data_IF_897826164518
#
_entry.id   IF_897826164518
#
_cell.length_a   1.000
_cell.length_b   1.000
_cell.length_c   1.000
_cell.angle_alpha   90.00
_cell.angle_beta   90.00
_cell.angle_gamma   90.00
#
_symmetry.space_group_name_H-M   'P 1'
#
loop_
_entity.id
_entity.type
_entity.pdbx_description
1 polymer ?
#
# COMPACT_ATOMS: atom_id res chain seq x y z
N UNK A 1 17.64 -5.84 -11.58
CA UNK A 1 16.30 -6.06 -10.41
C UNK A 1 15.00 -5.86 -11.24
N UNK A 2 13.91 -6.68 -11.33
CA UNK A 2 12.77 -6.07 -11.76
C UNK A 2 11.58 -6.60 -11.05
N UNK A 3 10.44 -5.98 -11.08
CA UNK A 3 9.42 -6.02 -9.94
C UNK A 3 8.60 -6.73 -10.87
N UNK A 4 8.53 -7.30 -12.03
CA UNK A 4 7.55 -8.89 -12.58
C UNK A 4 8.60 -9.40 -13.64
N UNK A 5 8.47 -10.67 -13.84
CA UNK A 5 8.73 -11.65 -14.33
C UNK A 5 9.25 -10.88 -15.74
N UNK A 6 10.81 -11.24 -16.15
CA UNK A 6 11.47 -10.42 -17.62
C UNK A 6 11.84 -11.52 -18.42
N UNK A 7 11.63 -11.39 -19.91
CA UNK A 7 11.86 -12.76 -20.57
C UNK A 7 13.46 -11.78 -21.40
N UNK A 8 13.32 -10.31 -21.02
CA UNK A 8 15.15 -9.94 -21.46
C UNK A 8 15.72 -9.16 -20.73
N UNK A 9 17.01 -9.10 -20.68
CA UNK A 9 17.23 -8.50 -19.81
C UNK A 9 17.37 -6.81 -19.55
N UNK A 10 17.12 -6.29 -18.41
CA UNK A 10 17.02 -4.92 -18.41
C UNK A 10 18.15 -3.90 -18.76
N UNK A 11 19.26 -4.45 -18.61
CA UNK A 11 20.15 -3.73 -19.03
C UNK A 11 20.76 -3.87 -20.55
N UNK A 12 20.43 -4.73 -21.28
CA UNK A 12 21.65 -5.17 -22.36
C UNK A 12 20.44 -5.83 -23.31
N UNK A 13 18.99 -6.01 -22.85
CA UNK A 13 18.04 -6.80 -23.62
C UNK A 13 18.10 -7.97 -24.42
N UNK A 14 19.70 -8.25 -24.09
CA UNK A 14 19.19 -10.06 -24.05
C UNK A 14 18.00 -11.00 -23.53
N UNK A 15 17.80 -11.70 -24.40
CA UNK A 15 17.09 -12.99 -23.65
C UNK A 15 17.64 -13.65 -22.47
N UNK A 16 16.95 -13.75 -21.29
CA UNK A 16 17.40 -14.96 -20.40
C UNK A 16 17.18 -15.86 -20.49
N UNK A 17 18.15 -16.84 -19.63
CA UNK A 17 17.85 -18.25 -19.38
C UNK A 17 17.65 -18.64 -18.08
N UNK A 18 17.26 -19.75 -18.00
CA UNK A 18 16.81 -20.24 -16.57
C UNK A 18 17.84 -21.12 -15.87
N UNK A 19 18.72 -20.62 -14.64
CA UNK A 19 19.27 -21.49 -14.09
C UNK A 19 18.87 -21.73 -12.48
N UNK A 20 19.48 -22.88 -12.12
CA UNK A 20 19.77 -23.04 -10.77
C UNK A 20 21.02 -22.34 -9.73
N UNK A 21 20.22 -21.42 -9.37
CA UNK A 21 21.10 -20.54 -8.07
C UNK A 21 20.63 -20.20 -6.79
N UNK A 22 21.24 -20.80 -5.87
CA UNK A 22 20.65 -21.06 -4.38
C UNK A 22 19.80 -21.86 -4.48
N UNK A 23 19.98 -22.87 -4.88
CA UNK A 23 18.79 -24.35 -5.07
C UNK A 23 17.06 -23.73 -5.34
N UNK A 24 17.19 -22.32 -6.37
CA UNK A 24 15.84 -21.78 -6.90
C UNK A 24 15.95 -21.85 -8.30
N UNK A 25 15.54 -21.52 -9.25
CA UNK A 25 15.26 -21.22 -10.27
C UNK A 25 15.21 -19.70 -10.17
N UNK A 26 15.98 -19.31 -11.21
CA UNK A 26 16.22 -17.61 -11.78
C UNK A 26 16.62 -17.38 -13.10
N UNK A 27 16.60 -16.47 -13.40
CA UNK A 27 16.80 -15.94 -14.39
C UNK A 27 18.24 -14.99 -14.36
N UNK A 28 18.60 -15.30 -15.33
CA UNK A 28 20.44 -14.90 -16.06
C UNK A 28 20.32 -14.30 -17.04
N UNK A 29 21.11 -13.08 -16.90
CA UNK A 29 21.42 -12.76 -18.09
C UNK A 29 22.81 -13.62 -18.61
N UNK A 30 22.82 -13.84 -20.04
CA UNK A 30 24.60 -14.94 -20.17
C UNK A 30 25.36 -13.73 -20.85
N UNK A 31 25.04 -12.72 -21.32
CA UNK A 31 25.65 -11.33 -21.85
C UNK A 31 26.59 -10.55 -20.39
N UNK A 32 25.80 -10.25 -19.80
CA UNK A 32 26.22 -9.58 -18.67
C UNK A 32 26.89 -9.91 -18.01
N UNK A 33 26.47 -11.62 -17.68
CA UNK A 33 26.83 -12.64 -16.70
C UNK A 33 26.13 -12.62 -15.23
N UNK A 34 25.18 -12.19 -15.11
CA UNK A 34 24.27 -11.56 -13.97
C UNK A 34 22.54 -12.09 -13.67
N UNK A 35 22.77 -12.48 -12.49
CA UNK A 35 21.49 -12.82 -12.20
C UNK A 35 20.27 -12.07 -11.85
N UNK A 36 19.16 -11.89 -12.78
CA UNK A 36 17.98 -10.65 -12.53
C UNK A 36 17.32 -10.92 -11.65
N UNK A 37 17.19 -10.34 -10.51
CA UNK A 37 16.23 -10.58 -9.26
C UNK A 37 14.94 -9.86 -9.68
N UNK A 38 14.06 -11.30 -9.74
CA UNK A 38 12.85 -10.87 -9.29
C UNK A 38 12.38 -10.19 -7.86
N UNK A 39 12.13 -9.00 -6.94
CA UNK A 39 11.81 -8.78 -6.32
C UNK A 39 10.56 -8.15 -5.95
N UNK A 40 10.43 -8.08 -4.65
CA UNK A 40 8.89 -7.48 -4.52
C UNK A 40 8.98 -5.67 -3.97
N UNK A 41 8.11 -5.41 -4.55
CA UNK A 41 8.09 -3.72 -4.21
C UNK A 41 7.72 -3.51 -3.13
N UNK A 42 8.21 -2.84 -2.19
CA UNK A 42 8.05 -2.42 -1.26
C UNK A 42 7.24 -1.00 -1.01
N UNK A 43 6.40 -0.56 -0.34
CA UNK A 43 4.60 -0.22 -0.15
C UNK A 43 4.58 0.25 0.90
N UNK A 44 3.91 1.60 1.68
CA UNK A 44 3.88 2.46 2.93
C UNK A 44 2.32 2.22 2.86
N UNK A 45 1.08 2.59 3.83
CA UNK A 45 -0.08 2.88 3.98
C UNK A 45 -0.33 3.55 5.37
N UNK A 46 -1.16 3.76 5.46
CA UNK A 46 -1.54 4.85 7.21
C UNK A 46 -2.95 4.70 7.19
N UNK A 47 -3.67 4.14 7.83
CA UNK A 47 -4.92 4.33 8.72
C UNK A 47 -5.17 5.59 9.65
N UNK A 48 -5.65 6.95 9.14
CA UNK A 48 -6.16 7.33 10.31
C UNK A 48 -7.39 7.48 11.00
N UNK A 49 -7.55 7.36 12.23
CA UNK A 49 -8.81 7.04 12.97
C UNK A 49 -9.16 8.05 14.20
N UNK A 50 -10.47 8.32 13.59
CA UNK A 50 -11.12 9.48 14.80
C UNK A 50 -11.88 8.59 15.58
N UNK A 51 -11.77 9.38 17.07
CA UNK A 51 -12.56 8.63 18.15
C UNK A 51 -13.32 9.06 18.90
N UNK A 52 -13.46 10.57 17.98
CA UNK A 52 -14.82 12.00 18.29
C UNK A 52 -16.04 11.53 18.33
N UNK A 53 -16.58 10.40 17.55
CA UNK A 53 -17.50 9.65 17.50
C UNK A 53 -18.14 8.56 18.53
N UNK A 54 -19.11 8.12 18.48
CA UNK A 54 -19.76 7.37 19.00
C UNK A 54 -19.31 5.67 18.86
N UNK A 55 -18.60 5.36 17.40
CA UNK A 55 -17.22 4.67 17.57
C UNK A 55 -16.57 5.29 16.29
N UNK A 56 -15.19 4.30 16.89
CA UNK A 56 -14.36 4.77 15.41
C UNK A 56 -14.60 4.65 14.24
N UNK A 57 -13.76 5.79 13.31
CA UNK A 57 -13.93 5.82 12.05
C UNK A 57 -12.38 5.73 11.46
N UNK A 58 -12.57 5.30 10.27
CA UNK A 58 -11.20 4.79 9.81
C UNK A 58 -11.23 5.36 8.35
N UNK A 59 -10.42 6.12 7.88
CA UNK A 59 -9.96 6.80 6.97
C UNK A 59 -10.16 6.29 5.32
N UNK A 60 -10.97 6.26 4.44
CA UNK A 60 -10.41 5.31 3.46
C UNK A 60 -10.53 6.23 2.26
N UNK A 61 -9.96 5.59 1.35
CA UNK A 61 -10.34 6.39 -0.20
C UNK A 61 -10.59 5.05 -1.04
N UNK A 62 -11.64 5.81 -2.32
CA UNK A 62 -12.21 4.46 -2.92
C UNK A 62 -11.12 5.18 -4.62
N UNK A 63 -10.30 4.11 -5.18
CA UNK A 63 -9.51 4.14 -5.82
C UNK A 63 -10.09 4.34 -7.53
N UNK A 64 -9.58 6.01 -7.98
CA UNK A 64 -9.77 6.01 -9.50
C UNK A 64 -9.31 5.49 -10.15
N UNK A 65 -7.95 4.80 -10.29
CA UNK A 65 -7.38 4.10 -11.46
C UNK A 65 -7.07 3.11 -10.82
N UNK A 66 -6.94 2.20 -12.21
CA UNK A 66 -6.70 0.17 -12.48
C UNK A 66 -5.39 0.26 -11.22
N UNK A 67 -5.18 -0.95 -11.01
CA UNK A 67 -5.85 -2.11 -10.29
C UNK A 67 -7.03 -1.55 -9.65
N UNK A 68 -8.11 -2.07 -9.78
CA UNK A 68 -9.59 -1.82 -8.86
C UNK A 68 -10.07 -0.63 -8.38
N UNK A 69 -9.92 -0.45 -9.57
CA UNK A 69 -11.06 1.20 -9.83
C UNK A 69 -12.49 0.71 -9.20
N UNK A 70 -13.38 1.45 -8.13
CA UNK A 70 -14.33 1.59 -7.25
C UNK A 70 -14.27 0.61 -6.13
N UNK A 71 -12.92 -0.16 -5.94
CA UNK A 71 -12.55 -0.39 -4.24
C UNK A 71 -12.46 0.75 -3.72
N UNK A 72 -12.60 0.20 -2.18
CA UNK A 72 -12.42 1.30 -1.23
C UNK A 72 -10.91 0.74 -0.53
N UNK A 73 -9.69 1.59 -0.03
CA UNK A 73 -8.56 1.01 0.53
C UNK A 73 -7.95 2.00 1.63
N UNK A 74 -7.25 1.85 2.80
CA UNK A 74 -6.41 2.13 3.55
C UNK A 74 -5.55 3.37 2.28
N UNK A 75 -5.43 4.33 2.76
CA UNK A 75 -4.22 5.36 2.01
C UNK A 75 -2.69 4.80 2.00
N UNK A 76 -2.39 4.57 0.69
CA UNK A 76 -0.83 3.95 0.76
C UNK A 76 -0.27 4.16 -0.47
N UNK A 77 0.70 3.42 -1.31
CA UNK A 77 1.26 3.66 -2.25
C UNK A 77 2.76 3.26 -2.25
N UNK A 78 3.65 3.30 -3.07
CA UNK A 78 4.78 2.87 -3.53
C UNK A 78 5.67 3.37 -3.10
N UNK A 79 7.13 3.07 -2.21
CA UNK A 79 8.16 3.71 -1.61
C UNK A 79 8.70 4.59 -2.44
N UNK A 80 8.92 5.84 -2.85
CA UNK A 80 10.46 6.20 -3.66
C UNK A 80 11.43 5.98 -2.86
N UNK A 81 12.46 6.30 -3.94
CA UNK A 81 13.98 6.00 -3.52
C UNK A 81 14.66 6.85 -2.45
N UNK A 82 14.80 6.05 -1.37
CA UNK A 82 15.23 7.04 -0.30
C UNK A 82 14.20 7.50 0.42
N UNK A 83 13.57 6.89 0.58
CA UNK A 83 11.94 7.44 1.37
C UNK A 83 12.12 6.39 2.51
N UNK A 84 12.01 7.16 4.19
CA UNK A 84 11.23 6.06 5.42
C UNK A 84 10.33 5.33 4.94
N UNK A 85 9.78 4.07 5.10
CA UNK A 85 8.72 4.00 4.94
C UNK A 85 7.38 5.08 5.45
N UNK A 86 7.57 5.08 6.87
CA UNK A 86 6.58 5.89 7.36
C UNK A 86 6.56 7.58 7.08
N UNK A 87 7.40 8.10 6.09
CA UNK A 87 7.35 9.02 5.18
C UNK A 87 6.45 8.99 4.23
N UNK A 88 7.20 8.02 3.36
CA UNK A 88 6.12 7.42 2.19
C UNK A 88 4.65 6.99 2.47
N UNK A 89 4.66 6.76 3.92
CA UNK A 89 2.93 6.41 4.40
C UNK A 89 2.00 8.04 4.29
N UNK A 90 3.09 8.84 4.89
CA UNK A 90 2.70 10.03 5.17
C UNK A 90 2.50 11.00 3.90
N UNK A 91 2.95 10.83 2.86
CA UNK A 91 2.95 11.52 1.63
C UNK A 91 2.10 11.07 1.13
N UNK A 92 1.57 9.78 0.53
CA UNK A 92 0.15 9.08 0.19
C UNK A 92 -1.10 9.37 0.74
N UNK A 93 -0.71 9.33 2.52
CA UNK A 93 -2.36 10.00 2.54
C UNK A 93 -2.46 11.52 2.33
N UNK A 94 -1.36 12.75 2.48
CA UNK A 94 -1.51 14.19 1.80
C UNK A 94 -2.12 13.70 0.67
N UNK A 95 -1.19 13.03 0.00
CA UNK A 95 -1.58 12.95 -1.88
C UNK A 95 -3.05 12.66 -2.11
N UNK A 96 -3.39 11.34 -1.79
CA UNK A 96 -4.80 10.92 -2.04
C UNK A 96 -6.02 11.37 -0.89
N UNK A 97 -5.50 12.29 0.04
CA UNK A 97 -7.00 12.53 0.78
C UNK A 97 -6.62 14.23 1.09
N UNK A 98 -5.69 14.93 1.19
CA UNK A 98 -4.99 16.06 1.72
C UNK A 98 -4.94 16.26 3.23
N UNK A 99 -5.26 14.88 3.81
CA UNK A 99 -5.05 15.15 5.30
C UNK A 99 -3.42 14.62 5.48
N UNK A 100 -3.09 15.59 6.63
CA UNK A 100 -1.53 15.20 6.49
C UNK A 100 -1.05 14.72 8.23
N UNK A 101 -0.23 14.50 8.03
CA UNK A 101 0.31 13.54 9.89
C UNK A 101 1.76 13.79 9.50
N UNK A 102 2.39 14.20 10.88
CA UNK A 102 4.27 14.20 11.27
C UNK A 102 4.35 12.38 10.79
N UNK A 103 5.20 12.14 9.98
CA UNK A 103 5.84 10.85 9.94
C UNK A 103 6.23 9.70 10.96
N UNK A 104 6.99 10.60 12.39
CA UNK A 104 7.27 10.97 13.21
C UNK A 104 6.25 10.26 14.61
N UNK A 105 4.87 10.57 14.11
CA UNK A 105 3.67 10.22 15.13
C UNK A 105 2.90 8.93 14.86
N UNK A 106 3.46 8.47 13.74
CA UNK A 106 2.77 6.98 13.00
C UNK A 106 3.33 5.63 13.95
N UNK A 107 2.42 4.99 14.16
CA UNK A 107 2.68 3.73 15.06
C UNK A 107 2.10 2.53 14.26
N UNK A 108 3.70 1.82 14.04
CA UNK A 108 3.53 0.30 13.32
C UNK A 108 2.13 -0.21 13.50
N UNK A 109 1.36 -0.91 12.05
CA UNK A 109 0.01 -1.36 12.67
C UNK A 109 0.43 -2.80 12.11
N UNK A 110 0.89 -3.26 11.35
CA UNK A 110 1.24 -4.48 10.59
C UNK A 110 2.45 -4.72 9.41
N UNK A 111 3.06 -5.76 8.93
CA UNK A 111 3.08 -5.92 7.54
C UNK A 111 3.26 -7.01 7.51
N UNK A 112 2.76 -6.70 5.89
CA UNK A 112 2.31 -7.93 5.05
C UNK A 112 2.69 -7.79 3.48
N UNK A 113 2.54 -9.17 2.91
CA UNK A 113 2.50 -9.76 1.55
C UNK A 113 1.37 -9.34 0.71
N UNK A 114 0.95 -8.43 0.24
CA UNK A 114 -0.35 -8.63 -0.85
C UNK A 114 -0.15 -9.86 -2.03
N UNK A 115 -1.54 -10.63 -2.28
CA UNK A 115 -1.56 -11.74 -3.19
C UNK A 115 -0.79 -10.69 -4.98
N UNK A 116 0.26 -11.64 -5.38
CA UNK A 116 0.19 -10.83 -6.49
C UNK A 116 -0.51 -10.67 -7.96
N UNK A 117 -0.07 -9.63 -8.26
CA UNK A 117 -1.28 -9.47 -9.76
C UNK A 117 0.13 -9.33 -10.55
N UNK A 118 0.00 -10.31 -11.71
CA UNK A 118 0.26 -10.15 -13.11
C UNK A 118 1.94 -10.16 -12.91
N UNK A 119 2.39 -11.27 -11.64
CA UNK A 119 3.52 -11.54 -10.99
C UNK A 119 4.03 -10.53 -10.33
N UNK A 120 3.78 -9.21 -10.66
CA UNK A 120 4.00 -8.26 -8.95
C UNK A 120 3.83 -8.58 -7.65
N UNK A 121 4.97 -8.87 -7.17
CA UNK A 121 4.59 -9.30 -5.46
C UNK A 121 4.95 -7.87 -4.73
N UNK A 122 4.03 -7.27 -4.02
CA UNK A 122 4.36 -6.25 -2.81
C UNK A 122 4.46 -6.36 -1.22
N UNK A 123 5.17 -5.70 -0.96
CA UNK A 123 5.16 -6.41 0.49
C UNK A 123 4.73 -4.89 1.32
N UNK A 124 4.12 -4.30 2.23
CA UNK A 124 3.10 -3.47 2.73
C UNK A 124 3.82 -3.07 4.24
N UNK A 125 4.42 -1.83 4.40
CA UNK A 125 4.33 -1.44 6.13
C UNK A 125 3.21 -1.06 6.27
N UNK A 126 1.93 -1.46 6.85
CA UNK A 126 0.78 -0.18 7.27
C UNK A 126 1.29 0.25 8.39
N UNK A 127 0.73 1.16 8.57
CA UNK A 127 1.24 2.38 10.00
C UNK A 127 -0.58 2.77 10.37
N UNK A 128 -0.30 3.53 11.32
CA UNK A 128 -1.81 3.78 12.28
C UNK A 128 -1.29 5.32 12.78
N UNK A 129 -2.29 6.06 12.94
CA UNK A 129 -2.58 7.63 13.63
C UNK A 129 -3.74 8.24 13.66
N UNK A 130 -3.42 8.73 15.06
CA UNK A 130 -4.64 9.48 15.83
C UNK A 130 -5.34 10.30 14.87
N UNK A 131 -6.64 10.73 14.28
CA UNK A 131 -7.30 11.76 13.73
C UNK A 131 -6.85 13.36 14.34
N UNK A 132 -6.48 12.88 15.61
CA UNK A 132 -6.15 14.69 16.78
C UNK A 132 -4.87 14.78 16.28
N UNK A 133 -3.69 13.93 15.85
CA UNK A 133 -2.72 14.00 15.32
C UNK A 133 -2.25 14.62 13.69
N UNK A 134 -3.19 14.44 13.16
CA UNK A 134 -3.77 15.01 11.84
C UNK A 134 -4.19 16.52 11.31
N UNK A 135 -3.84 16.79 10.46
CA UNK A 135 -4.70 18.34 9.63
C UNK A 135 -5.01 18.03 8.29
N UNK A 136 -6.01 18.91 8.30
CA UNK A 136 -6.46 18.76 6.83
C UNK A 136 -8.19 18.00 6.88
N UNK A 137 -8.67 18.48 6.13
CA UNK A 137 -10.00 17.62 5.98
C UNK A 137 -10.48 16.55 4.80
N UNK A 138 -10.71 15.33 4.88
CA UNK A 138 -10.65 14.58 3.80
C UNK A 138 -11.06 15.02 2.18
N UNK A 139 -10.19 14.77 1.32
CA UNK A 139 -11.09 15.89 0.37
C UNK A 139 -10.21 14.32 -0.85
N UNK A 140 -10.67 13.78 -1.93
CA UNK A 140 -10.56 12.83 -3.24
C UNK A 140 -8.72 13.90 -3.77
N UNK A 141 -7.76 13.24 -3.52
CA UNK A 141 -6.55 13.67 -4.44
C UNK A 141 -6.91 12.40 -5.73
N UNK A 142 -4.95 12.25 -5.51
CA UNK A 142 -4.14 11.97 -6.80
C UNK A 142 -5.08 11.11 -7.38
N UNK A 143 -5.13 9.56 -7.29
CA UNK A 143 -5.64 8.41 -7.56
C UNK A 143 -6.85 8.40 -7.01
N UNK A 144 -7.73 8.73 -5.93
CA UNK A 144 -8.68 8.53 -5.30
C UNK A 144 -10.10 9.45 -5.67
N UNK A 145 -11.72 8.83 -5.75
CA UNK A 145 -12.56 9.07 -6.49
C UNK A 145 -13.09 10.23 -5.29
N UNK A 146 -13.22 9.52 -4.36
CA UNK A 146 -13.59 9.86 -2.68
C UNK A 146 -12.80 9.71 -2.01
N UNK A 147 -12.64 10.33 -0.96
CA UNK A 147 -12.11 9.99 0.40
C UNK A 147 -13.19 10.22 1.66
N UNK A 148 -13.20 9.45 2.62
CA UNK A 148 -14.16 9.37 4.05
C UNK A 148 -13.93 8.59 5.16
N UNK A 149 -14.11 8.96 6.07
CA UNK A 149 -14.15 7.73 7.28
C UNK A 149 -15.44 7.54 7.17
N UNK A 150 -14.85 5.66 7.71
CA UNK A 150 -15.88 4.73 7.52
C UNK A 150 -15.91 4.55 8.90
N UNK A 151 -16.99 4.16 9.52
CA UNK A 151 -17.54 3.54 10.75
C UNK A 151 -17.63 1.89 10.47
N UNK A 152 -16.95 0.90 11.86
CA UNK A 152 -17.32 -0.52 11.50
C UNK A 152 -18.75 -0.87 10.80
N UNK A 153 -20.17 0.17 12.00
CA UNK A 153 -21.05 -0.36 11.39
C UNK A 153 -21.79 0.00 10.09
N UNK A 154 -20.87 1.35 9.53
CA UNK A 154 -21.09 1.59 7.74
C UNK A 154 -20.26 0.28 7.01
N UNK A 155 -18.98 -0.02 7.53
CA UNK A 155 -18.48 -0.81 6.69
C UNK A 155 -19.24 -2.28 6.75
N UNK A 156 -19.97 -2.57 7.58
CA UNK A 156 -20.55 -3.74 7.69
C UNK A 156 -22.04 -3.76 6.67
N UNK A 157 -22.60 -2.35 6.78
CA UNK A 157 -23.99 -2.27 6.11
C UNK A 157 -23.79 -2.11 4.49
N UNK A 158 -22.21 -1.98 4.09
CA UNK A 158 -22.29 -1.22 2.86
C UNK A 158 -22.15 -2.31 1.93
N UNK A 159 -22.91 -1.92 0.47
CA UNK A 159 -22.35 -2.87 -0.66
C UNK A 159 -21.00 -2.74 -1.52
N UNK A 160 -20.77 -1.39 -1.28
CA UNK A 160 -18.86 -0.89 -1.60
C UNK A 160 -18.13 -1.76 -1.33
N UNK A 161 -17.25 -2.48 -2.43
CA UNK A 161 -16.55 -3.00 -2.43
C UNK A 161 -15.34 -2.98 -1.53
N UNK A 162 -14.28 -3.80 -0.76
CA UNK A 162 -13.45 -3.69 -0.01
C UNK A 162 -12.54 -4.81 -0.22
N UNK A 163 -11.07 -4.42 -0.33
CA UNK A 163 -10.35 -5.65 -0.29
C UNK A 163 -10.07 -6.17 0.47
N UNK A 164 -10.58 -7.80 0.58
CA UNK A 164 -10.13 -8.63 1.87
C UNK A 164 -8.97 -8.06 2.45
N UNK A 165 -7.66 -7.64 2.26
CA UNK A 165 -6.72 -7.88 3.07
C UNK A 165 -7.00 -5.98 3.42
N UNK A 166 -7.61 -5.27 2.62
CA UNK A 166 -8.37 -3.66 3.49
C UNK A 166 -8.77 -3.88 4.10
N UNK A 167 -9.83 -5.10 4.50
CA UNK A 167 -10.65 -4.73 5.56
C UNK A 167 -10.14 -5.57 6.57
N UNK A 168 -9.43 -6.54 6.42
CA UNK A 168 -8.57 -7.01 7.88
C UNK A 168 -7.95 -5.80 8.55
N UNK A 169 -7.24 -4.66 8.02
CA UNK A 169 -6.31 -4.03 8.50
C UNK A 169 -7.08 -2.49 8.45
N UNK A 170 -8.60 -2.41 8.02
CA UNK A 170 -9.45 -1.70 8.69
C UNK A 170 -9.80 -1.56 9.87
N UNK A 171 -10.35 -2.91 10.42
CA UNK A 171 -10.74 -3.71 11.06
C UNK A 171 -9.67 -3.61 12.47
N UNK A 172 -8.17 -3.80 12.58
CA UNK A 172 -7.10 -3.88 13.21
C UNK A 172 -7.10 -2.73 13.35
N UNK A 173 -6.73 -1.56 12.48
CA UNK A 173 -6.98 -0.48 12.75
C UNK A 173 -8.49 0.58 14.14
N UNK A 174 -9.47 0.27 13.78
CA UNK A 174 -10.34 0.55 14.32
C UNK A 174 -10.77 -0.12 16.08
N UNK A 175 -9.36 -1.26 16.10
CA UNK A 175 -9.25 -1.10 17.56
C UNK A 175 -8.13 -0.22 18.30
N UNK A 176 -7.63 0.26 17.82
CA UNK A 176 -6.22 0.95 18.02
C UNK A 176 -7.06 2.17 18.55
N UNK A 177 -6.12 2.65 19.62
CA UNK A 177 -6.10 3.59 20.45
C UNK A 177 -7.16 3.68 21.19
N UNK A 178 -8.22 2.91 21.64
CA UNK A 178 -9.43 3.17 22.78
C UNK A 178 -8.34 3.06 24.37
#
# INVERSE_FOLDING_TARGET
MVSRPAEYCPHCGTSLETITFDARERERCPACEDVIWHNPVPCASVAVVDRSGSEPAVLCVERAVPPGVGEWTIPGGHMEIGEEPAVAAARELEEETGVAVDPGALEILDAASLPPREGKHVVTIHYVARRADAAGEPTAGSDASTARFWTPSEFDATDETFRPVHEERFRAAAERFD
#
